data_IF_756951128689
#
_entry.id   IF_756951128689
#
_cell.length_a   1.000
_cell.length_b   1.000
_cell.length_c   1.000
_cell.angle_alpha   90.00
_cell.angle_beta   90.00
_cell.angle_gamma   90.00
#
_symmetry.space_group_name_H-M   'P 1'
#
loop_
_entity.id
_entity.type
_entity.pdbx_description
1 polymer ?
#
# COMPACT_ATOMS: atom_id res chain seq x y z
N UNK A 1 17.01 12.02 -8.31
CA UNK A 1 17.43 13.75 -8.57
C UNK A 1 18.11 14.03 -6.97
N UNK A 2 19.11 14.95 -7.28
CA UNK A 2 19.10 16.15 -6.15
C UNK A 2 18.51 16.81 -5.20
N UNK A 3 17.99 17.27 -4.23
CA UNK A 3 17.04 18.11 -3.54
C UNK A 3 17.36 19.54 -4.51
N UNK A 4 18.22 19.97 -4.57
CA UNK A 4 18.40 21.51 -5.73
C UNK A 4 17.69 21.36 -6.94
N UNK A 5 17.90 19.97 -7.82
CA UNK A 5 17.46 19.94 -9.20
C UNK A 5 16.05 20.01 -8.83
N UNK A 6 15.22 19.36 -7.69
CA UNK A 6 14.14 19.03 -7.55
C UNK A 6 13.25 20.40 -7.01
N UNK A 7 14.25 21.29 -5.84
CA UNK A 7 13.15 22.69 -5.81
C UNK A 7 13.55 23.59 -7.28
N UNK A 8 14.03 23.36 -8.02
CA UNK A 8 14.55 24.47 -8.78
C UNK A 8 13.22 23.58 -10.16
N UNK A 9 12.67 22.39 -10.10
CA UNK A 9 11.92 21.87 -11.38
C UNK A 9 10.31 21.68 -10.74
N UNK A 10 10.03 21.88 -9.55
CA UNK A 10 8.97 21.42 -8.70
C UNK A 10 7.60 21.39 -9.26
N UNK A 11 7.46 22.75 -10.04
CA UNK A 11 6.14 22.43 -10.93
C UNK A 11 6.38 22.07 -11.97
N UNK A 12 7.43 21.61 -13.06
CA UNK A 12 7.00 20.93 -14.13
C UNK A 12 7.11 19.69 -13.63
N UNK A 13 7.71 18.93 -12.48
CA UNK A 13 7.96 17.48 -11.88
C UNK A 13 6.39 17.34 -11.39
N UNK A 14 5.41 18.54 -10.50
CA UNK A 14 4.66 18.19 -10.24
C UNK A 14 3.48 18.11 -11.56
N UNK A 15 3.48 18.73 -12.92
CA UNK A 15 2.50 18.45 -13.50
C UNK A 15 2.84 17.40 -14.41
N UNK A 16 3.98 16.76 -14.87
CA UNK A 16 4.39 16.11 -15.44
C UNK A 16 4.33 14.46 -14.40
N UNK A 17 3.81 14.29 -13.21
CA UNK A 17 3.70 13.13 -12.67
C UNK A 17 2.06 12.54 -13.19
N UNK A 18 2.08 11.26 -13.66
CA UNK A 18 1.57 10.79 -14.21
C UNK A 18 1.52 9.27 -13.22
N UNK A 19 0.32 8.41 -13.33
CA UNK A 19 0.32 6.85 -12.60
C UNK A 19 0.72 6.22 -13.15
N UNK A 20 1.36 5.97 -14.23
CA UNK A 20 2.64 5.28 -14.83
C UNK A 20 4.29 5.77 -14.50
N UNK A 21 4.44 6.61 -14.48
CA UNK A 21 5.81 6.72 -13.54
C UNK A 21 6.37 6.33 -12.35
N UNK A 22 7.77 5.65 -12.60
CA UNK A 22 8.07 5.03 -11.50
C UNK A 22 8.53 5.79 -10.49
N UNK A 23 8.67 5.38 -9.07
CA UNK A 23 9.20 6.16 -8.05
C UNK A 23 10.46 7.44 -8.22
N UNK A 24 10.32 8.41 -8.23
CA UNK A 24 11.93 9.07 -8.40
C UNK A 24 12.41 9.77 -6.87
N UNK A 25 13.99 8.96 -6.59
CA UNK A 25 14.16 9.19 -5.33
C UNK A 25 15.04 10.61 -5.38
N UNK A 26 15.00 11.16 -4.64
CA UNK A 26 15.41 12.66 -4.33
C UNK A 26 16.76 12.37 -3.26
N UNK A 27 17.65 12.78 -3.68
CA UNK A 27 19.06 13.11 -2.58
C UNK A 27 19.69 14.08 -2.13
N UNK A 28 20.25 13.64 -1.10
CA UNK A 28 21.16 15.17 -0.54
C UNK A 28 22.17 14.61 0.09
N UNK A 29 23.43 15.37 -0.22
CA UNK A 29 24.39 15.04 0.25
C UNK A 29 25.20 13.73 -0.57
N UNK A 30 24.53 13.16 -1.65
CA UNK A 30 24.80 12.12 -2.84
C UNK A 30 23.92 11.08 -1.51
N UNK A 31 23.24 10.85 -0.74
CA UNK A 31 22.20 9.81 0.09
C UNK A 31 20.44 10.38 -0.44
N UNK A 32 20.31 9.07 -0.66
CA UNK A 32 18.62 8.98 -0.40
C UNK A 32 17.90 9.53 0.65
N UNK A 33 17.16 10.50 0.32
CA UNK A 33 16.38 11.26 1.89
C UNK A 33 14.97 11.00 1.17
N UNK A 34 14.16 11.01 0.46
CA UNK A 34 12.81 11.52 0.14
C UNK A 34 12.64 10.55 -1.19
N UNK A 35 10.97 10.15 -1.63
CA UNK A 35 10.83 9.54 -3.05
C UNK A 35 9.58 10.31 -3.45
N UNK A 36 9.43 10.58 -4.47
CA UNK A 36 8.39 11.15 -5.37
C UNK A 36 7.56 10.43 -6.24
N UNK A 37 6.28 10.34 -5.73
CA UNK A 37 5.47 9.40 -5.87
C UNK A 37 4.12 10.19 -6.89
N UNK A 38 3.37 9.74 -7.54
CA UNK A 38 1.88 10.06 -8.41
C UNK A 38 1.07 9.73 -6.84
N UNK A 39 -0.07 10.42 -6.79
CA UNK A 39 -0.79 10.66 -5.67
C UNK A 39 -1.91 9.53 -5.84
N UNK A 40 -2.06 8.97 -6.86
CA UNK A 40 -3.08 7.50 -7.52
C UNK A 40 -1.69 6.50 -7.01
N UNK A 41 -0.66 6.42 -7.23
CA UNK A 41 0.01 5.03 -6.88
C UNK A 41 0.06 5.25 -5.92
N UNK A 42 0.17 6.72 -5.06
CA UNK A 42 0.41 6.43 -3.40
C UNK A 42 -0.85 5.97 -2.92
N UNK A 43 -2.07 6.10 -3.23
CA UNK A 43 -3.03 5.01 -2.56
C UNK A 43 -3.65 3.98 -3.22
N UNK A 44 -2.97 3.91 -4.38
CA UNK A 44 -2.95 2.40 -4.50
C UNK A 44 -1.72 1.49 -4.09
N UNK A 45 -0.97 1.84 -3.55
CA UNK A 45 0.32 1.10 -2.53
C UNK A 45 -0.46 1.13 -1.53
N UNK A 46 -0.94 2.16 -0.77
CA UNK A 46 -1.69 1.88 0.49
C UNK A 46 -2.76 1.09 0.72
N UNK A 47 -3.68 1.05 -0.35
CA UNK A 47 -5.06 0.07 -0.45
C UNK A 47 -4.40 -1.52 -0.60
N UNK A 48 -2.83 -1.97 -1.10
CA UNK A 48 -1.79 -2.67 -1.30
C UNK A 48 -1.68 -3.40 0.26
N UNK A 49 -0.68 -2.45 0.88
CA UNK A 49 -0.43 -2.64 1.89
C UNK A 49 -1.38 -2.67 3.14
N UNK A 50 -2.61 -2.37 2.87
CA UNK A 50 -3.83 -2.84 3.88
C UNK A 50 -4.27 -4.67 3.48
N UNK A 51 -4.02 -4.64 2.27
CA UNK A 51 -4.42 -5.88 2.24
C UNK A 51 -3.13 -7.01 2.61
N UNK A 52 -2.41 -6.79 2.40
CA UNK A 52 -0.80 -7.76 2.77
C UNK A 52 -1.30 -7.77 4.31
N UNK A 53 -1.34 -6.56 4.95
CA UNK A 53 -1.79 -6.57 6.23
C UNK A 53 -2.75 -7.46 6.56
N UNK A 54 -3.90 -7.67 6.28
CA UNK A 54 -5.03 -8.09 6.38
C UNK A 54 -4.52 -9.90 6.86
N UNK A 55 -3.81 -10.09 5.52
CA UNK A 55 -3.12 -11.55 5.06
C UNK A 55 -2.22 -12.01 6.24
N UNK A 56 -0.93 -11.16 6.63
CA UNK A 56 -0.22 -11.07 7.72
C UNK A 56 -0.88 -11.50 9.01
N UNK A 57 -2.30 -10.77 9.34
CA UNK A 57 -3.20 -10.64 10.53
C UNK A 57 -3.42 -12.15 10.21
N UNK A 58 -4.42 -12.39 9.35
CA UNK A 58 -4.84 -13.48 9.26
C UNK A 58 -3.84 -15.06 9.31
N UNK A 59 -2.54 -15.10 8.46
CA UNK A 59 -1.29 -15.98 9.11
C UNK A 59 -1.08 -16.29 10.96
N UNK A 60 -1.36 -15.10 11.63
CA UNK A 60 -1.11 -15.18 13.07
C UNK A 60 -2.35 -15.94 13.57
N UNK A 61 -3.71 -15.42 13.16
CA UNK A 61 -4.72 -16.02 13.49
C UNK A 61 -4.80 -17.50 13.69
N UNK A 62 -4.30 -18.15 12.35
CA UNK A 62 -4.10 -19.13 12.50
C UNK A 62 -3.03 -20.42 13.36
N UNK A 63 -1.76 -19.40 13.14
CA UNK A 63 -1.11 -20.01 14.15
C UNK A 63 -1.34 -20.17 15.56
N UNK A 64 -1.68 -18.91 15.79
CA UNK A 64 -2.33 -19.05 17.55
C UNK A 64 -3.74 -19.85 17.33
N UNK A 65 -4.72 -20.26 17.05
CA UNK A 65 -5.74 -21.51 17.02
C UNK A 65 -6.77 -20.63 16.38
N UNK A 66 -6.99 -19.37 15.73
CA UNK A 66 -7.88 -18.36 16.49
C UNK A 66 -8.57 -18.95 14.50
N UNK A 67 -9.03 -19.72 14.09
CA UNK A 67 -9.66 -20.04 13.10
C UNK A 67 -11.01 -21.31 13.51
N UNK A 68 -11.79 -20.86 12.53
CA UNK A 68 -13.07 -21.66 12.65
C UNK A 68 -12.97 -23.08 11.46
N UNK A 69 -13.07 -24.19 11.91
CA UNK A 69 -13.45 -25.32 10.77
C UNK A 69 -14.52 -25.30 9.57
N UNK A 70 -14.36 -25.41 8.53
CA UNK A 70 -15.08 -24.74 7.33
C UNK A 70 -16.57 -25.28 7.68
N UNK A 71 -17.21 -26.61 8.21
CA UNK A 71 -18.63 -26.63 8.60
C UNK A 71 -19.22 -25.94 9.67
N UNK A 72 -18.05 -25.54 10.72
CA UNK A 72 -18.58 -24.24 11.29
C UNK A 72 -19.17 -22.93 10.64
N UNK A 73 -17.73 -22.49 10.21
CA UNK A 73 -18.22 -21.71 9.48
C UNK A 73 -19.37 -21.11 8.42
N UNK A 74 -19.58 -22.11 7.48
CA UNK A 74 -20.59 -22.16 6.75
C UNK A 74 -22.07 -22.22 7.77
N UNK A 75 -22.07 -22.97 9.12
CA UNK A 75 -23.13 -22.88 9.61
C UNK A 75 -23.14 -21.89 10.51
N UNK A 76 -22.22 -20.61 10.28
CA UNK A 76 -22.41 -19.66 11.33
C UNK A 76 -23.24 -18.67 10.34
N UNK A 77 -22.63 -18.46 8.98
CA UNK A 77 -23.22 -17.72 7.75
C UNK A 77 -24.42 -17.88 7.35
N UNK A 78 -25.04 -19.33 6.72
CA UNK A 78 -26.53 -19.49 7.31
C UNK A 78 -27.23 -19.26 8.21
N UNK A 79 -26.87 -18.77 9.70
CA UNK A 79 -27.48 -18.28 10.60
C UNK A 79 -27.86 -16.44 10.61
N UNK A 80 -27.01 -16.27 9.60
CA UNK A 80 -26.84 -14.56 10.06
C UNK A 80 -27.74 -13.72 8.54
N UNK A 81 -27.64 -14.74 7.14
CA UNK A 81 -28.17 -14.30 5.99
C UNK A 81 -29.43 -15.77 6.09
N UNK A 82 -30.82 -14.66 6.62
CA UNK A 82 -31.77 -15.46 6.19
C UNK A 82 -32.08 -15.64 4.15
N UNK A 83 -32.58 -16.42 4.12
CA UNK A 83 -32.46 -17.02 2.25
C UNK A 83 -33.73 -15.50 2.01
#
# INVERSE_FOLDING_TARGET
MSVDVFAENVDGLVDGLTGDERPTLITADGKPRAVLLDIARYEELRETLALVRIVAIGEQEVRDGKFLPLEEAFRSIRRHTPD
#
